data_IF_468360251943
#
_entry.id   IF_468360251943
#
_cell.length_a   1.000
_cell.length_b   1.000
_cell.length_c   1.000
_cell.angle_alpha   90.00
_cell.angle_beta   90.00
_cell.angle_gamma   90.00
#
_symmetry.space_group_name_H-M   'P 1'
#
loop_
_entity.id
_entity.type
_entity.pdbx_description
1 polymer ?
#
# COMPACT_ATOMS: atom_id res chain seq x y z
N UNK A 1 2.46 2.05 6.21
CA UNK A 1 2.68 3.02 7.04
C UNK A 1 1.74 2.58 8.17
N UNK A 2 2.42 2.76 9.40
CA UNK A 2 1.56 2.60 10.66
C UNK A 2 0.94 4.04 11.14
N UNK A 3 -0.19 4.31 10.61
CA UNK A 3 -1.36 5.22 11.01
C UNK A 3 -2.26 5.35 12.25
N UNK A 4 -3.46 5.10 11.99
CA UNK A 4 -4.27 4.52 13.39
C UNK A 4 -4.64 3.52 14.53
N UNK A 5 -3.97 2.38 13.34
CA UNK A 5 -3.59 1.18 14.33
C UNK A 5 -5.39 0.53 14.63
N UNK A 6 -6.14 0.94 14.10
CA UNK A 6 -7.45 0.41 14.40
C UNK A 6 -8.67 0.16 12.97
N UNK A 7 -7.90 0.64 11.41
CA UNK A 7 -8.59 -0.30 10.68
C UNK A 7 -9.04 0.78 9.84
N UNK A 8 -9.29 2.32 10.41
CA UNK A 8 -10.15 3.60 9.68
C UNK A 8 -9.55 3.83 8.62
N UNK A 9 -7.96 4.51 8.95
CA UNK A 9 -7.22 5.95 8.13
C UNK A 9 -6.78 4.93 6.44
N UNK A 10 -6.69 3.64 6.47
CA UNK A 10 -6.06 3.26 5.02
C UNK A 10 -4.73 3.27 4.95
N UNK A 11 -3.85 4.34 5.69
CA UNK A 11 -2.33 4.46 5.37
C UNK A 11 -1.56 2.71 5.56
N UNK A 12 -2.09 2.13 5.94
CA UNK A 12 -1.28 0.65 6.26
C UNK A 12 -2.63 -0.48 5.19
N UNK A 13 -2.60 0.04 3.95
CA UNK A 13 -3.72 -0.54 2.84
C UNK A 13 -2.26 -1.35 2.38
N UNK A 14 -2.81 -2.61 2.11
CA UNK A 14 -2.49 -3.74 1.24
C UNK A 14 -3.58 -4.31 0.13
N UNK A 15 -2.91 -4.98 -1.18
CA UNK A 15 -3.81 -6.05 -0.93
C UNK A 15 -3.24 -7.47 -1.10
N UNK A 16 -4.57 -8.56 -0.84
CA UNK A 16 -4.54 -9.68 -0.14
C UNK A 16 -5.21 -10.14 -1.36
N UNK A 17 -4.98 -11.48 -2.20
CA UNK A 17 -5.52 -12.08 -3.07
C UNK A 17 -6.30 -11.34 -4.09
N UNK A 18 -6.12 -10.46 -3.94
CA UNK A 18 -6.63 -9.27 -5.32
C UNK A 18 -7.81 -8.19 -4.54
N UNK A 19 -7.78 -8.20 -2.62
CA UNK A 19 -8.56 -7.33 -2.24
C UNK A 19 -8.20 -6.61 -1.34
N UNK A 20 -8.70 -5.41 -1.24
CA UNK A 20 -7.84 -4.37 -0.47
C UNK A 20 -8.17 -4.47 1.60
N UNK A 21 -7.19 -4.91 1.85
CA UNK A 21 -7.08 -4.82 3.22
C UNK A 21 -6.22 -3.67 4.16
N UNK A 22 -6.39 -3.49 5.35
CA UNK A 22 -5.90 -2.68 6.43
C UNK A 22 -4.54 -3.58 6.89
N UNK A 23 -3.65 -3.47 7.02
CA UNK A 23 -2.81 -4.76 7.29
C UNK A 23 -2.68 -4.47 8.82
N UNK A 24 -2.83 -3.38 9.83
CA UNK A 24 -2.86 -3.35 10.45
C UNK A 24 -3.64 -4.21 11.97
N UNK A 25 -4.54 -4.93 11.17
CA UNK A 25 -5.90 -5.06 11.67
C UNK A 25 -5.91 -6.74 11.10
N UNK A 26 -5.01 -6.90 9.81
CA UNK A 26 -4.82 -8.52 9.52
C UNK A 26 -3.85 -9.30 10.05
N UNK A 27 -4.57 -10.27 10.95
CA UNK A 27 -3.89 -11.59 11.54
C UNK A 27 -2.61 -12.06 10.62
N UNK A 28 -1.41 -11.71 11.15
CA UNK A 28 -0.32 -12.74 10.71
C UNK A 28 -0.52 -14.48 10.28
N UNK A 29 -1.44 -14.90 11.03
CA UNK A 29 -1.69 -16.24 11.08
C UNK A 29 -2.37 -16.57 9.85
N UNK A 30 -3.44 -15.15 9.30
CA UNK A 30 -4.59 -15.26 8.05
C UNK A 30 -3.56 -15.12 6.91
N UNK A 31 -2.09 -14.77 6.91
CA UNK A 31 -1.32 -14.50 5.88
C UNK A 31 -1.18 -15.72 5.13
N UNK A 32 -0.96 -16.80 5.88
CA UNK A 32 -0.12 -18.28 5.32
C UNK A 32 -0.72 -18.59 4.03
N UNK A 33 -0.36 -19.33 2.95
CA UNK A 33 -0.19 -19.22 1.96
C UNK A 33 -0.90 -18.16 1.10
N UNK A 34 -1.26 -16.83 1.23
CA UNK A 34 -1.69 -15.79 0.59
C UNK A 34 -0.63 -15.30 -0.27
N UNK A 35 -1.39 -14.61 -1.09
CA UNK A 35 -0.43 -13.37 -2.26
C UNK A 35 -0.66 -12.56 -1.68
N UNK A 36 0.19 -11.78 -1.27
CA UNK A 36 0.24 -10.36 -0.21
C UNK A 36 1.15 -9.23 -1.37
N UNK A 37 0.40 -8.32 -1.91
CA UNK A 37 0.65 -6.96 -2.70
C UNK A 37 1.05 -5.71 -1.63
N UNK A 38 2.09 -4.74 -1.77
CA UNK A 38 2.22 -3.58 -0.96
C UNK A 38 2.38 -2.47 -2.47
N UNK A 39 2.82 -0.96 -1.76
CA UNK A 39 3.19 -0.64 -3.10
C UNK A 39 4.02 -0.72 -3.87
N UNK A 40 5.36 -1.32 -3.15
CA UNK A 40 6.76 -1.66 -3.70
C UNK A 40 6.56 -2.64 -5.01
N UNK A 41 5.60 -3.02 -4.88
CA UNK A 41 5.39 -4.43 -5.75
C UNK A 41 4.58 -3.48 -7.09
N UNK A 42 4.77 -2.40 -7.34
CA UNK A 42 4.33 -1.52 -8.75
C UNK A 42 5.83 -0.99 -9.10
N UNK A 43 6.68 -1.05 -8.39
CA UNK A 43 7.92 -0.61 -9.18
C UNK A 43 8.47 -1.50 -10.07
N UNK A 44 9.08 -1.13 -11.25
CA UNK A 44 9.81 -1.72 -12.20
C UNK A 44 10.75 -2.55 -12.10
N UNK A 45 11.70 -3.46 -12.50
CA UNK A 45 13.04 -4.12 -12.25
C UNK A 45 14.12 -3.02 -11.74
N UNK A 46 14.10 -2.27 -12.50
CA UNK A 46 15.15 -1.23 -11.76
C UNK A 46 14.69 -0.04 -11.26
N UNK A 47 13.68 -0.20 -10.28
CA UNK A 47 12.86 0.68 -9.70
C UNK A 47 12.31 1.64 -10.11
N UNK A 48 11.27 1.78 -11.83
CA UNK A 48 11.00 2.63 -11.88
C UNK A 48 9.64 2.84 -11.43
N UNK A 49 9.05 4.15 -11.17
CA UNK A 49 7.90 4.33 -11.06
C UNK A 49 6.48 3.74 -12.22
N UNK A 50 5.51 3.20 -11.27
CA UNK A 50 4.12 2.81 -11.88
C UNK A 50 3.64 3.92 -12.87
N UNK A 51 2.93 3.83 -13.83
CA UNK A 51 1.86 4.74 -14.30
C UNK A 51 1.32 6.12 -13.16
N UNK A 52 0.52 5.02 -12.19
CA UNK A 52 -0.31 5.30 -10.84
C UNK A 52 0.75 5.86 -9.97
N UNK A 53 2.25 5.92 -9.79
CA UNK A 53 3.01 6.37 -8.82
C UNK A 53 3.42 7.77 -9.59
N UNK A 54 3.98 7.90 -10.78
CA UNK A 54 3.95 9.14 -11.32
C UNK A 54 2.78 9.88 -11.44
N UNK A 55 1.78 9.35 -11.85
CA UNK A 55 0.57 10.10 -11.47
C UNK A 55 0.48 10.82 -10.59
N UNK A 56 0.41 10.52 -9.20
CA UNK A 56 -0.10 10.88 -7.96
C UNK A 56 0.82 12.08 -7.88
N UNK A 57 2.60 12.10 -8.01
CA UNK A 57 3.41 13.15 -8.01
C UNK A 57 2.85 14.20 -9.17
N UNK A 58 2.91 13.82 -10.28
CA UNK A 58 2.30 14.98 -11.45
C UNK A 58 1.36 15.87 -11.06
N UNK A 59 0.75 15.02 -10.37
CA UNK A 59 -0.81 16.30 -10.22
C UNK A 59 -0.61 16.58 -8.65
N UNK A 60 0.67 16.76 -8.22
CA UNK A 60 0.87 17.41 -6.74
C UNK A 60 0.11 16.44 -5.72
N UNK A 61 -0.45 15.06 -5.70
CA UNK A 61 -1.27 14.35 -4.96
C UNK A 61 -0.72 14.20 -3.40
N UNK A 62 0.66 14.59 -3.45
CA UNK A 62 1.74 14.04 -2.11
C UNK A 62 2.09 15.40 -1.78
N UNK A 63 1.81 15.71 -0.08
CA UNK A 63 2.09 16.46 0.26
C UNK A 63 3.05 16.34 1.60
N UNK A 64 2.59 15.85 2.48
CA UNK A 64 3.73 14.89 3.85
C UNK A 64 4.17 13.29 3.07
N UNK A 65 3.51 12.90 2.18
CA UNK A 65 3.80 11.87 1.90
C UNK A 65 3.43 10.73 2.53
N UNK A 66 2.62 11.11 3.85
CA UNK A 66 2.48 9.82 4.24
C UNK A 66 1.55 8.80 4.65
N UNK A 67 0.32 9.06 3.88
CA UNK A 67 -0.87 9.07 3.63
C UNK A 67 -0.66 8.27 2.35
N UNK A 68 0.34 8.39 1.03
CA UNK A 68 0.63 8.08 -0.57
C UNK A 68 2.06 6.91 0.15
N UNK A 69 1.82 5.91 0.66
CA UNK A 69 3.13 5.05 1.39
C UNK A 69 4.07 5.08 0.45
#
# INVERSE_FOLDING_TARGET
KKGCEVGECGACNVIIDGEAFNSCIYLAVWADGKHIRTLESLMGPDGELSDIQQAFIEETAVQCGFCTP
#
